data_IF_805918895131
#
_entry.id   IF_805918895131
#
_cell.length_a   1.000
_cell.length_b   1.000
_cell.length_c   1.000
_cell.angle_alpha   90.00
_cell.angle_beta   90.00
_cell.angle_gamma   90.00
#
_symmetry.space_group_name_H-M   'P 1'
#
loop_
_entity.id
_entity.type
_entity.pdbx_description
1 polymer ?
#
# COMPACT_ATOMS: atom_id res chain seq x y z
N UNK A 1 6.30 25.92 -1.45
CA UNK A 1 4.44 24.86 -0.87
C UNK A 1 3.98 25.11 0.28
N UNK A 2 5.32 24.70 1.76
CA UNK A 2 4.50 24.56 2.73
C UNK A 2 4.36 26.20 3.13
N UNK A 3 5.15 26.96 3.66
CA UNK A 3 4.85 28.09 3.78
C UNK A 3 3.15 28.81 3.43
N UNK A 4 3.02 28.45 2.64
CA UNK A 4 1.92 29.27 1.57
C UNK A 4 0.81 28.53 1.88
N UNK A 5 0.91 27.07 2.41
CA UNK A 5 -0.62 25.59 2.62
C UNK A 5 0.07 25.53 4.06
N UNK A 6 -0.76 26.09 5.11
CA UNK A 6 -0.15 25.39 6.49
C UNK A 6 -1.54 24.65 6.19
N UNK A 7 -2.74 24.62 5.60
CA UNK A 7 -3.58 23.45 5.50
C UNK A 7 -3.05 22.22 5.45
N UNK A 8 -2.14 21.53 4.84
CA UNK A 8 -1.75 20.41 4.64
C UNK A 8 -2.06 19.62 6.15
N UNK A 9 -1.99 18.41 6.60
CA UNK A 9 -1.94 17.77 7.70
C UNK A 9 -0.61 17.26 7.70
N UNK A 10 0.10 16.23 6.94
CA UNK A 10 1.42 16.38 6.24
C UNK A 10 1.63 16.16 5.18
N UNK A 11 3.08 15.84 4.52
CA UNK A 11 3.36 15.72 3.64
C UNK A 11 4.27 14.00 3.90
N UNK A 12 4.08 12.99 2.77
CA UNK A 12 4.34 12.20 3.02
C UNK A 12 5.98 12.14 2.20
N UNK A 13 6.75 11.83 2.77
CA UNK A 13 8.06 12.27 1.88
C UNK A 13 9.44 11.13 2.69
N UNK A 14 8.73 9.71 3.18
CA UNK A 14 9.72 9.15 3.37
C UNK A 14 9.35 7.73 3.73
N UNK A 15 10.22 6.77 4.09
CA UNK A 15 9.46 5.14 3.87
C UNK A 15 9.01 4.16 2.60
N UNK A 16 8.62 3.11 2.57
CA UNK A 16 8.34 2.66 1.17
C UNK A 16 9.25 1.88 0.54
N UNK A 17 9.41 2.41 -0.63
CA UNK A 17 10.68 1.81 -1.33
C UNK A 17 11.66 2.99 -1.41
N UNK A 18 11.66 4.32 -1.06
CA UNK A 18 12.39 5.20 -0.94
C UNK A 18 13.77 5.37 0.14
N UNK A 19 13.59 4.84 0.76
CA UNK A 19 15.06 4.23 2.17
C UNK A 19 16.08 3.49 1.23
N UNK A 20 15.67 2.26 0.09
CA UNK A 20 16.66 1.10 -0.42
C UNK A 20 16.79 2.25 -1.68
N UNK A 21 15.58 2.93 -2.70
CA UNK A 21 15.43 3.55 -4.15
C UNK A 21 16.95 4.19 -3.68
N UNK A 22 16.96 5.53 -2.61
CA UNK A 22 17.88 5.89 -2.14
C UNK A 22 19.30 5.88 -2.06
N UNK A 23 20.03 4.61 -1.21
CA UNK A 23 20.92 3.48 -1.15
C UNK A 23 21.26 3.25 -2.47
N UNK A 24 20.88 2.39 -3.33
CA UNK A 24 20.94 1.17 -3.94
C UNK A 24 20.99 2.03 -5.15
N UNK A 25 20.24 2.56 -5.86
CA UNK A 25 20.11 3.69 -7.09
C UNK A 25 20.34 4.89 -6.94
N UNK A 26 20.10 5.81 -5.82
CA UNK A 26 20.86 6.80 -6.16
C UNK A 26 21.91 7.54 -5.44
N UNK A 27 22.34 6.15 -4.69
CA UNK A 27 23.66 6.71 -3.77
C UNK A 27 23.57 8.20 -2.86
N UNK A 28 22.66 8.08 -2.39
CA UNK A 28 22.48 8.93 -1.20
C UNK A 28 21.88 8.74 0.35
N UNK A 29 22.00 9.01 0.89
CA UNK A 29 21.64 8.98 2.69
C UNK A 29 20.48 9.43 2.71
N UNK A 30 19.31 8.32 2.66
CA UNK A 30 17.68 8.50 3.06
C UNK A 30 17.80 9.53 4.44
N UNK A 31 18.30 9.23 5.71
CA UNK A 31 18.74 9.71 6.87
C UNK A 31 19.01 11.38 6.48
N UNK A 32 19.67 11.70 5.57
CA UNK A 32 20.26 13.09 5.18
C UNK A 32 19.12 13.97 4.66
N UNK A 33 18.37 13.10 3.56
CA UNK A 33 17.50 13.36 2.78
C UNK A 33 16.02 13.89 3.49
N UNK A 34 15.74 13.26 4.85
CA UNK A 34 14.80 13.18 5.93
C UNK A 34 15.18 14.75 6.50
N UNK A 35 16.40 14.79 7.15
CA UNK A 35 16.93 16.05 7.65
C UNK A 35 17.06 17.17 6.68
N UNK A 36 17.58 17.17 5.79
CA UNK A 36 17.07 18.45 4.92
C UNK A 36 15.40 18.61 4.95
N UNK A 37 15.02 17.63 4.34
CA UNK A 37 13.22 17.94 4.49
C UNK A 37 12.60 18.87 5.14
N UNK A 38 13.32 18.25 6.89
CA UNK A 38 12.31 18.72 8.05
C UNK A 38 13.51 19.99 8.16
N UNK A 39 14.52 20.31 7.92
CA UNK A 39 14.67 21.90 7.90
C UNK A 39 13.80 22.23 7.58
N UNK A 40 13.42 22.49 5.55
CA UNK A 40 13.11 23.04 5.05
C UNK A 40 11.70 23.06 5.18
N UNK A 41 11.30 21.96 5.89
CA UNK A 41 9.59 22.13 6.16
C UNK A 41 9.17 22.19 7.75
N UNK A 42 9.69 23.15 8.50
CA UNK A 42 9.09 22.98 9.80
C UNK A 42 7.87 22.95 10.49
N UNK A 43 6.82 23.21 9.78
CA UNK A 43 5.60 23.77 10.42
C UNK A 43 4.63 22.82 9.92
N UNK A 44 5.16 21.55 8.89
CA UNK A 44 4.05 20.66 7.92
C UNK A 44 4.97 19.23 8.87
N UNK A 45 3.53 18.14 9.46
CA UNK A 45 4.00 16.77 9.91
C UNK A 45 4.87 15.78 8.53
N UNK A 46 5.96 15.50 8.97
CA UNK A 46 6.43 14.50 7.82
C UNK A 46 5.97 13.11 8.27
N UNK A 47 5.35 12.47 6.88
CA UNK A 47 5.03 11.23 7.28
C UNK A 47 5.43 10.17 6.93
N UNK A 48 5.85 9.18 7.13
CA UNK A 48 6.22 8.14 6.74
C UNK A 48 5.14 6.68 6.61
N UNK A 49 5.49 6.13 5.27
CA UNK A 49 5.16 4.83 5.02
C UNK A 49 6.08 3.81 5.49
N UNK A 50 5.02 2.68 6.68
CA UNK A 50 6.06 1.96 7.76
C UNK A 50 5.46 0.13 7.44
N UNK A 51 6.32 -0.34 7.08
CA UNK A 51 5.61 -1.90 6.97
C UNK A 51 5.71 -2.75 8.20
N UNK A 52 4.55 -2.96 9.18
CA UNK A 52 4.35 -3.32 10.83
C UNK A 52 5.88 -3.73 11.02
N UNK A 53 5.94 -5.30 10.69
CA UNK A 53 7.23 -6.07 10.78
C UNK A 53 8.30 -5.93 10.30
N UNK A 54 8.19 -5.46 8.71
CA UNK A 54 9.46 -5.19 7.56
C UNK A 54 9.94 -3.63 7.97
N UNK A 55 9.85 -2.94 8.86
CA UNK A 55 9.89 -1.44 8.57
C UNK A 55 9.90 -0.94 6.94
N UNK A 56 11.25 -0.81 6.71
CA UNK A 56 11.77 -0.26 5.69
C UNK A 56 12.36 -1.54 4.26
N UNK A 57 12.39 -2.40 4.97
CA UNK A 57 12.98 -3.69 4.15
C UNK A 57 11.83 -4.80 3.79
N UNK A 58 12.19 -5.95 3.22
CA UNK A 58 11.57 -6.93 2.74
C UNK A 58 11.36 -8.30 3.14
N UNK A 59 11.75 -8.16 4.51
CA UNK A 59 11.83 -9.60 5.41
C UNK A 59 11.75 -9.11 6.67
N UNK A 60 10.87 -10.12 7.47
CA UNK A 60 10.84 -9.61 9.10
C UNK A 60 12.03 -9.32 10.25
N UNK A 61 11.67 -8.71 11.11
CA UNK A 61 12.74 -8.15 11.49
C UNK A 61 12.31 -8.17 13.23
N UNK A 62 13.27 -9.10 13.81
CA UNK A 62 12.92 -8.86 15.13
C UNK A 62 12.65 -7.67 15.83
N UNK A 63 11.63 -7.68 17.18
CA UNK A 63 10.86 -6.89 17.64
C UNK A 63 12.26 -5.07 17.96
N UNK A 64 13.29 -5.62 18.90
CA UNK A 64 14.59 -4.58 19.44
C UNK A 64 14.90 -3.79 18.03
N UNK A 65 14.85 -4.11 16.71
CA UNK A 65 15.38 -3.67 15.24
C UNK A 65 14.10 -2.72 15.21
N UNK A 66 12.80 -3.41 14.88
CA UNK A 66 11.65 -2.46 14.87
C UNK A 66 11.77 -1.00 15.31
N UNK A 67 12.02 -1.47 17.35
CA UNK A 67 11.84 -0.51 18.10
C UNK A 67 12.88 0.87 17.99
N UNK A 68 13.89 0.01 17.75
CA UNK A 68 15.34 0.84 17.18
C UNK A 68 15.01 2.04 15.60
N UNK A 69 14.49 1.43 15.03
CA UNK A 69 14.45 2.04 13.42
C UNK A 69 13.19 2.97 13.86
N UNK A 70 12.00 2.78 14.62
CA UNK A 70 11.22 3.85 15.06
C UNK A 70 11.54 5.27 15.52
N UNK A 71 12.56 5.02 17.00
CA UNK A 71 12.82 6.06 17.82
C UNK A 71 13.72 6.80 17.05
N UNK A 72 14.72 6.15 16.47
CA UNK A 72 15.50 6.65 14.85
C UNK A 72 14.53 7.68 13.91
N UNK A 73 13.68 6.95 13.52
CA UNK A 73 12.79 7.79 12.48
C UNK A 73 12.30 8.90 13.17
N UNK A 74 11.34 8.35 14.07
CA UNK A 74 10.81 9.78 15.23
C UNK A 74 12.03 11.46 15.33
N UNK A 75 13.28 10.54 15.80
CA UNK A 75 14.28 11.52 16.52
C UNK A 75 14.85 12.14 14.96
N UNK A 76 14.75 11.80 14.27
CA UNK A 76 15.73 12.27 12.51
C UNK A 76 14.30 13.45 12.29
N UNK A 77 13.30 13.32 12.61
CA UNK A 77 12.14 13.99 12.21
C UNK A 77 10.68 13.87 11.77
N UNK A 78 10.54 12.79 11.82
CA UNK A 78 9.51 11.48 11.63
C UNK A 78 8.23 12.21 12.18
N UNK A 79 6.70 12.61 12.24
CA UNK A 79 6.03 12.55 12.77
C UNK A 79 5.11 11.87 12.82
N UNK A 80 4.25 11.47 11.94
CA UNK A 80 3.44 10.02 11.22
C UNK A 80 4.26 9.17 11.18
N UNK A 81 3.44 7.72 11.19
CA UNK A 81 4.04 6.77 11.04
C UNK A 81 2.62 5.87 10.34
N UNK A 82 2.79 5.92 9.23
CA UNK A 82 1.31 5.16 8.68
C UNK A 82 1.71 3.66 8.27
N UNK A 83 1.17 2.69 9.49
CA UNK A 83 1.75 1.43 9.34
C UNK A 83 1.02 0.34 9.09
N UNK A 84 1.45 -0.46 8.26
CA UNK A 84 0.63 -1.44 8.08
C UNK A 84 1.00 -2.54 7.85
N UNK A 85 0.20 -4.17 7.43
CA UNK A 85 0.71 -5.22 7.33
C UNK A 85 -0.05 -5.76 5.37
N UNK A 86 1.10 -6.27 5.13
CA UNK A 86 0.73 -6.61 3.54
C UNK A 86 -0.60 -8.02 3.77
N UNK A 87 -1.16 -8.38 4.80
CA UNK A 87 -2.15 -9.83 4.90
C UNK A 87 -2.88 -8.85 5.61
N UNK A 88 -3.67 -7.60 6.03
CA UNK A 88 -3.76 -7.14 6.97
C UNK A 88 -3.57 -7.72 8.60
N UNK A 89 -2.51 -8.60 8.74
CA UNK A 89 -2.45 -9.14 10.30
C UNK A 89 -2.21 -7.61 11.23
N UNK A 90 -2.87 -7.78 12.13
CA UNK A 90 -2.85 -7.11 12.83
C UNK A 90 -1.73 -7.66 14.43
N UNK A 91 -1.51 -8.96 14.41
CA UNK A 91 -0.50 -9.08 15.34
C UNK A 91 0.83 -8.42 14.64
N UNK A 92 1.13 -8.77 13.30
CA UNK A 92 2.27 -7.62 12.76
C UNK A 92 2.78 -6.55 13.07
N UNK A 93 1.46 -5.84 13.19
CA UNK A 93 1.28 -4.32 13.35
C UNK A 93 1.86 -3.46 15.03
N UNK A 94 1.26 -4.97 15.54
CA UNK A 94 0.79 -4.24 16.98
C UNK A 94 2.66 -3.99 17.80
N UNK A 95 3.86 -4.54 17.53
CA UNK A 95 4.74 -3.84 17.84
C UNK A 95 5.41 -2.24 17.21
N UNK A 96 5.04 -2.24 16.35
CA UNK A 96 4.91 -1.02 15.58
C UNK A 96 4.51 -0.08 16.17
N UNK A 97 2.87 -0.06 16.63
CA UNK A 97 1.97 0.77 16.89
C UNK A 97 2.31 1.19 18.43
N UNK A 98 2.38 -0.03 19.05
CA UNK A 98 3.06 0.51 20.81
C UNK A 98 4.42 1.21 20.36
N UNK A 99 5.07 0.82 20.08
CA UNK A 99 6.33 1.60 19.95
C UNK A 99 6.31 3.16 19.68
N UNK A 100 5.68 3.56 18.74
CA UNK A 100 5.59 4.32 18.31
C UNK A 100 4.81 5.37 19.64
N UNK A 101 3.66 4.92 20.28
CA UNK A 101 3.15 5.60 21.29
C UNK A 101 3.78 5.84 22.10
N UNK A 102 4.59 4.65 22.86
CA UNK A 102 5.41 4.33 24.15
C UNK A 102 6.53 5.11 24.20
N UNK A 103 7.10 4.88 23.33
CA UNK A 103 8.53 5.31 22.81
C UNK A 103 8.90 6.93 21.82
N UNK A 104 7.79 6.93 21.83
CA UNK A 104 8.15 8.61 20.63
C UNK A 104 7.31 9.69 20.93
N UNK A 105 7.00 10.40 20.10
CA UNK A 105 6.11 12.06 20.09
C UNK A 105 5.21 11.75 18.80
N UNK A 106 5.54 10.63 18.18
CA UNK A 106 4.89 10.62 16.62
C UNK A 106 3.08 9.79 16.95
N UNK A 107 2.82 10.47 15.71
CA UNK A 107 1.76 9.66 15.57
C UNK A 107 1.51 8.31 14.69
N UNK A 108 1.22 7.46 15.49
CA UNK A 108 0.58 5.63 15.03
C UNK A 108 -0.79 6.14 14.18
N UNK A 109 -0.54 6.20 12.71
CA UNK A 109 -1.51 5.60 11.69
C UNK A 109 -1.88 4.71 11.49
N UNK A 110 -2.14 3.51 11.97
CA UNK A 110 -2.60 2.21 11.50
C UNK A 110 -3.18 1.70 10.53
N UNK A 111 -3.38 1.33 9.27
CA UNK A 111 -3.81 0.95 8.41
C UNK A 111 -4.53 -0.40 8.08
N UNK A 112 -5.79 0.04 7.27
CA UNK A 112 -6.06 -1.59 6.73
C UNK A 112 -5.82 -1.21 4.91
N UNK A 113 -5.32 -2.14 4.36
CA UNK A 113 -5.14 -1.73 3.23
C UNK A 113 -6.61 -2.90 2.59
N UNK A 114 -7.00 -2.00 1.91
CA UNK A 114 -8.64 -2.52 0.92
C UNK A 114 -8.23 -3.00 -0.38
N UNK A 115 -8.90 -4.34 -0.58
CA UNK A 115 -8.99 -5.05 -1.59
C UNK A 115 -10.70 -5.57 -1.89
N UNK A 116 -10.57 -5.85 -2.83
CA UNK A 116 -12.16 -6.36 -3.60
C UNK A 116 -13.33 -5.18 -3.73
N UNK A 117 -14.42 -5.87 -3.05
CA UNK A 117 -15.55 -4.76 -3.57
C UNK A 117 -16.43 -4.68 -2.08
N UNK A 118 -16.51 -4.09 -1.48
CA UNK A 118 -17.43 -3.63 0.01
C UNK A 118 -19.16 -3.80 -0.77
N UNK A 119 -19.40 -3.26 -1.69
CA UNK A 119 -20.85 -2.75 -2.38
C UNK A 119 -21.26 -4.67 -2.82
N UNK A 120 -20.30 -5.45 -2.76
CA UNK A 120 -20.93 -7.00 -3.26
C UNK A 120 -21.74 -7.33 -1.98
N UNK A 121 -22.24 -9.10 -2.95
CA UNK A 121 -22.79 -9.36 -1.40
C UNK A 121 -21.76 -9.71 0.24
N UNK A 122 -22.43 -9.80 1.14
CA UNK A 122 -22.13 -9.63 2.88
C UNK A 122 -21.28 -10.94 2.86
N UNK A 123 -21.63 -11.74 1.57
CA UNK A 123 -20.98 -13.14 1.88
C UNK A 123 -19.45 -13.21 1.41
N UNK A 124 -18.93 -12.12 0.36
CA UNK A 124 -17.79 -11.82 -0.34
C UNK A 124 -16.87 -11.53 1.23
N UNK A 125 -15.56 -12.52 0.81
CA UNK A 125 -14.66 -12.38 2.09
C UNK A 125 -14.37 -11.08 2.58
N UNK A 126 -14.10 -9.97 1.83
CA UNK A 126 -13.99 -8.64 1.90
C UNK A 126 -15.19 -7.48 2.20
N UNK A 127 -15.75 -8.06 3.39
CA UNK A 127 -17.25 -7.18 3.67
C UNK A 127 -16.80 -6.30 4.21
N UNK A 128 -17.97 -5.44 4.57
CA UNK A 128 -18.14 -4.47 5.80
C UNK A 128 -17.49 -4.41 7.21
N UNK A 129 -18.04 -6.13 7.62
CA UNK A 129 -17.42 -6.38 8.63
C UNK A 129 -16.19 -6.63 9.11
N UNK A 130 -15.91 -7.37 8.05
CA UNK A 130 -14.31 -7.54 7.92
C UNK A 130 -13.48 -5.92 8.26
N UNK A 131 -13.85 -4.96 7.56
CA UNK A 131 -12.84 -4.07 7.56
C UNK A 131 -13.38 -3.16 9.05
N UNK A 132 -14.70 -3.16 9.38
CA UNK A 132 -14.98 -2.57 10.89
C UNK A 132 -14.33 -3.31 12.25
N UNK A 133 -14.32 -4.42 11.82
CA UNK A 133 -13.19 -5.62 13.01
C UNK A 133 -12.39 -4.85 13.23
N UNK A 134 -11.52 -5.30 11.88
CA UNK A 134 -10.02 -4.20 11.80
C UNK A 134 -9.89 -3.22 12.53
N UNK A 135 -10.74 -2.27 11.60
CA UNK A 135 -10.55 -1.14 12.35
C UNK A 135 -10.86 -0.68 14.27
N UNK A 136 -11.68 -1.26 14.33
CA UNK A 136 -11.66 -1.57 16.18
C UNK A 136 -10.89 -2.14 16.75
N UNK A 137 -10.11 -3.46 16.28
CA UNK A 137 -8.96 -3.50 17.11
C UNK A 137 -7.94 -2.79 16.91
N UNK A 138 -7.54 -2.35 15.77
CA UNK A 138 -6.47 -1.32 15.43
C UNK A 138 -6.61 -0.15 16.44
N UNK A 139 -8.11 0.38 16.52
CA UNK A 139 -8.29 1.40 17.75
C UNK A 139 -7.63 0.91 19.41
N UNK A 140 -8.23 -0.09 19.62
CA UNK A 140 -8.06 -0.74 20.70
C UNK A 140 -6.52 -1.10 20.76
N UNK A 141 -5.99 -0.96 20.07
CA UNK A 141 -4.21 -1.29 19.74
C UNK A 141 -3.77 0.31 20.48
N UNK A 142 -4.11 1.39 20.05
CA UNK A 142 -4.22 2.50 20.72
C UNK A 142 -3.51 2.94 19.55
N UNK A 143 -4.21 3.09 18.42
CA UNK A 143 -3.89 3.69 17.19
C UNK A 143 -4.05 5.03 17.25
N UNK A 144 -3.92 5.95 17.19
CA UNK A 144 -3.97 7.27 17.13
C UNK A 144 -4.88 8.01 15.99
N UNK A 145 -4.64 7.09 14.81
CA UNK A 145 -5.68 7.25 13.38
C UNK A 145 -5.41 6.26 12.96
N UNK A 146 -6.75 5.87 11.76
CA UNK A 146 -6.79 5.01 11.04
C UNK A 146 -6.28 5.23 9.39
N UNK A 147 -6.42 4.48 9.03
CA UNK A 147 -5.84 4.94 7.38
C UNK A 147 -6.84 3.53 6.74
N UNK A 148 -7.75 4.32 5.28
CA UNK A 148 -7.74 3.14 4.66
C UNK A 148 -7.10 3.62 3.23
N UNK A 149 -5.80 2.34 3.73
CA UNK A 149 -4.98 1.97 2.16
C UNK A 149 -5.07 1.35 1.13
N UNK A 150 -6.32 2.08 -0.09
CA UNK A 150 -6.37 1.62 -1.11
C UNK A 150 -5.07 1.65 -2.19
N UNK A 151 -4.24 0.74 -2.22
CA UNK A 151 -3.39 0.78 -2.90
C UNK A 151 -3.09 0.28 -4.40
N UNK A 152 -4.34 0.37 -4.89
CA UNK A 152 -4.53 -0.36 -6.13
C UNK A 152 -5.66 0.55 -7.00
N UNK A 153 -6.76 1.71 -6.13
CA UNK A 153 -6.96 2.42 -6.54
C UNK A 153 -8.37 1.55 -6.98
N UNK A 154 -8.98 0.64 -5.96
CA UNK A 154 -10.31 -0.01 -6.10
C UNK A 154 -11.75 0.39 -5.55
N UNK A 155 -11.18 1.49 -4.42
CA UNK A 155 -12.34 1.96 -4.12
C UNK A 155 -13.08 2.94 -4.57
N UNK A 156 -14.51 2.31 -5.22
CA UNK A 156 -15.26 2.58 -5.63
C UNK A 156 -15.86 3.94 -5.40
N UNK A 157 -16.53 4.97 -5.95
CA UNK A 157 -17.39 6.00 -5.23
C UNK A 157 -18.29 5.32 -4.25
N UNK A 158 -19.39 4.75 -4.95
CA UNK A 158 -20.55 4.08 -4.00
C UNK A 158 -19.85 3.18 -2.77
N UNK A 159 -18.62 2.69 -3.07
CA UNK A 159 -18.37 1.62 -2.16
C UNK A 159 -17.51 2.50 -0.70
N UNK A 160 -16.81 3.85 -1.07
CA UNK A 160 -16.80 5.18 -0.12
C UNK A 160 -17.97 5.67 0.71
N UNK A 161 -18.90 5.78 -0.45
CA UNK A 161 -20.42 5.85 0.55
C UNK A 161 -21.10 5.06 1.71
N UNK A 162 -20.41 3.78 1.21
CA UNK A 162 -20.50 2.88 2.47
C UNK A 162 -19.69 2.18 3.64
N UNK A 163 -18.07 2.54 3.04
CA UNK A 163 -17.27 1.94 3.81
C UNK A 163 -17.11 3.44 4.86
N UNK A 164 -16.93 4.18 4.61
CA UNK A 164 -16.93 5.37 5.96
C UNK A 164 -17.61 5.75 6.96
N UNK A 165 -18.91 5.48 6.20
CA UNK A 165 -19.67 5.99 7.50
C UNK A 165 -19.51 4.92 8.75
N UNK A 166 -20.03 3.17 7.82
CA UNK A 166 -19.29 2.54 8.86
C UNK A 166 -18.77 2.21 9.88
N UNK A 167 -17.29 2.65 8.92
CA UNK A 167 -15.99 2.86 9.71
C UNK A 167 -15.98 3.57 10.70
N UNK A 168 -16.75 5.28 10.48
CA UNK A 168 -16.74 6.16 11.46
C UNK A 168 -17.80 5.96 12.20
N UNK A 169 -18.51 5.26 12.36
CA UNK A 169 -19.89 4.63 13.39
C UNK A 169 -18.50 3.31 14.47
N UNK A 170 -17.74 2.95 13.86
CA UNK A 170 -17.39 1.77 14.14
C UNK A 170 -15.89 2.23 15.51
N UNK A 171 -15.25 3.13 15.21
CA UNK A 171 -14.03 3.90 15.80
C UNK A 171 -14.45 5.11 15.79
N UNK A 172 -13.89 5.99 17.39
CA UNK A 172 -13.21 7.51 17.69
C UNK A 172 -12.74 7.94 16.90
N UNK A 173 -11.13 7.39 16.48
CA UNK A 173 -10.01 7.76 15.88
C UNK A 173 -10.66 8.78 14.22
N UNK A 174 -9.69 9.48 14.26
CA UNK A 174 -9.79 9.85 12.52
C UNK A 174 -9.22 9.06 11.58
N UNK A 175 -9.98 9.15 10.39
CA UNK A 175 -10.37 8.22 9.37
C UNK A 175 -9.40 8.93 7.99
N UNK A 176 -8.56 8.57 7.48
CA UNK A 176 -7.58 9.14 6.35
C UNK A 176 -7.72 7.90 5.13
N UNK A 177 -8.33 8.50 4.20
CA UNK A 177 -8.33 7.74 2.57
C UNK A 177 -6.91 7.73 1.82
N UNK A 178 -6.39 6.65 1.85
CA UNK A 178 -5.08 7.05 0.36
C UNK A 178 -5.69 6.19 -0.50
N UNK A 179 -5.80 6.63 -1.59
CA UNK A 179 -6.01 5.74 -2.65
C UNK A 179 -5.25 6.06 -3.94
N UNK A 180 -5.13 5.62 -5.28
CA UNK A 180 -4.23 5.36 -6.54
C UNK A 180 -5.64 5.90 -7.79
N UNK A 181 -5.12 6.80 -8.65
CA UNK A 181 -6.44 7.18 -9.74
C UNK A 181 -5.42 6.28 -10.93
N UNK A 182 -5.40 4.94 -10.49
CA UNK A 182 -5.46 3.75 -11.80
C UNK A 182 -6.89 4.03 -12.73
N UNK A 183 -7.79 3.56 -12.33
CA UNK A 183 -8.99 4.32 -12.72
C UNK A 183 -9.65 5.23 -13.21
N UNK A 184 -9.20 6.19 -12.81
CA UNK A 184 -8.84 7.58 -12.96
C UNK A 184 -10.43 8.18 -13.01
N UNK A 185 -11.37 7.66 -11.53
CA UNK A 185 -12.26 8.13 -11.42
C UNK A 185 -12.41 8.21 -9.43
N UNK A 186 -10.93 8.45 -9.01
CA UNK A 186 -10.52 8.28 -7.17
C UNK A 186 -10.77 9.50 -7.21
N UNK A 187 -10.80 11.03 -8.11
CA UNK A 187 -11.10 12.14 -7.38
C UNK A 187 -12.91 12.28 -6.95
N UNK A 188 -13.85 11.49 -7.45
CA UNK A 188 -15.24 11.40 -7.06
C UNK A 188 -15.41 9.96 -6.01
N UNK A 189 -14.36 9.34 -5.75
CA UNK A 189 -14.57 8.08 -4.20
C UNK A 189 -14.07 9.28 -3.74
N UNK A 190 -13.30 10.49 -3.40
CA UNK A 190 -12.33 11.11 -2.13
C UNK A 190 -13.85 12.23 -1.98
N UNK A 191 -14.23 12.74 -3.15
CA UNK A 191 -15.60 13.84 -2.62
C UNK A 191 -16.88 12.89 -2.22
N UNK A 192 -17.21 11.40 -2.71
CA UNK A 192 -18.03 10.68 -2.02
C UNK A 192 -17.72 10.12 -0.09
N UNK A 193 -16.06 10.39 -0.73
CA UNK A 193 -15.52 9.91 1.18
C UNK A 193 -15.79 11.19 1.97
N UNK A 194 -15.51 12.78 1.13
CA UNK A 194 -15.67 13.34 1.68
C UNK A 194 -17.34 13.73 2.33
N UNK A 195 -18.30 13.74 1.62
CA UNK A 195 -19.45 14.13 1.79
C UNK A 195 -19.98 12.90 2.92
N UNK A 196 -19.20 11.88 3.32
CA UNK A 196 -19.75 10.66 3.92
C UNK A 196 -18.75 10.79 5.39
N UNK A 197 -18.12 12.03 5.42
CA UNK A 197 -17.21 12.34 7.07
C UNK A 197 -16.00 11.64 6.87
N UNK A 198 -14.93 10.98 5.84
CA UNK A 198 -13.77 10.86 6.14
C UNK A 198 -13.18 12.44 6.72
N UNK A 199 -12.12 12.21 7.27
CA UNK A 199 -11.25 13.15 8.07
C UNK A 199 -10.03 13.56 7.28
N UNK A 200 -9.11 13.05 6.41
CA UNK A 200 -8.25 13.42 5.32
C UNK A 200 -8.40 12.72 4.18
N UNK A 201 -7.61 13.05 2.88
CA UNK A 201 -7.22 12.60 1.84
C UNK A 201 -5.95 12.57 1.39
N UNK A 202 -5.39 11.96 1.11
CA UNK A 202 -3.64 12.07 0.55
C UNK A 202 -4.17 12.13 -1.46
N UNK A 203 -3.70 13.03 -1.89
CA UNK A 203 -3.42 13.96 -2.52
C UNK A 203 -1.79 13.85 -3.22
N UNK A 204 -1.64 14.48 -4.75
CA UNK A 204 -0.09 14.84 -5.16
C UNK A 204 -0.56 16.00 -6.39
N UNK A 205 0.43 16.60 -6.23
CA UNK A 205 0.78 17.61 -6.93
C UNK A 205 0.61 17.70 -8.28
N UNK A 206 -0.38 18.34 -9.14
CA UNK A 206 -0.60 18.14 -10.71
C UNK A 206 0.43 17.30 -11.36
N UNK A 207 1.09 17.92 -11.76
CA UNK A 207 2.39 17.44 -12.45
C UNK A 207 2.77 16.13 -12.39
N UNK A 208 2.33 15.50 -10.65
CA UNK A 208 3.04 13.93 -10.70
C UNK A 208 1.39 13.22 -9.77
N UNK A 209 0.69 13.84 -10.49
CA UNK A 209 -0.83 12.95 -10.47
C UNK A 209 -1.08 12.07 -11.20
N UNK A 210 -2.01 11.76 -11.18
CA UNK A 210 -3.20 10.75 -11.93
C UNK A 210 -2.25 9.42 -12.70
N UNK A 211 -3.22 8.20 -13.09
CA UNK A 211 -2.60 7.01 -13.29
C UNK A 211 -2.25 6.74 -12.16
N UNK A 212 -1.18 5.63 -12.52
CA UNK A 212 -0.50 4.94 -11.22
C UNK A 212 0.04 5.63 -9.95
N UNK A 213 -0.18 7.26 -10.17
CA UNK A 213 0.10 8.08 -8.57
C UNK A 213 -1.66 8.48 -7.68
N UNK A 214 -1.53 9.04 -7.18
CA UNK A 214 -2.58 9.76 -6.02
C UNK A 214 -3.37 10.54 -7.05
N UNK A 215 -4.76 11.37 -6.82
CA UNK A 215 -5.37 11.63 -6.87
C UNK A 215 -4.64 13.30 -6.99
N UNK A 216 -4.73 14.41 -8.22
CA UNK A 216 -4.68 15.66 -8.73
C UNK A 216 -5.30 16.38 -6.91
N UNK A 217 -4.09 16.87 -6.50
CA UNK A 217 -4.36 17.92 -5.50
C UNK A 217 -5.36 19.28 -5.85
N UNK A 218 -4.68 19.83 -7.20
CA UNK A 218 -5.25 21.10 -7.80
C UNK A 218 -6.51 20.95 -8.50
N UNK A 219 -6.99 19.42 -9.07
CA UNK A 219 -8.06 19.28 -9.52
C UNK A 219 -9.22 19.11 -7.95
N UNK A 220 -8.77 18.57 -6.98
CA UNK A 220 -9.43 18.07 -6.11
C UNK A 220 -10.05 19.43 -5.31
N UNK A 221 -8.86 20.45 -5.04
CA UNK A 221 -9.22 22.00 -4.88
C UNK A 221 -10.22 22.81 -5.55
N UNK A 222 -10.29 22.79 -6.81
CA UNK A 222 -11.36 22.72 -7.93
C UNK A 222 -12.62 22.32 -7.57
N UNK A 223 -12.55 21.25 -7.21
CA UNK A 223 -13.47 20.30 -6.92
C UNK A 223 -14.40 20.65 -5.95
N UNK A 224 -14.13 20.88 -4.98
CA UNK A 224 -13.84 21.50 -3.96
C UNK A 224 -14.64 22.99 -3.35
N UNK A 225 -14.68 23.63 -4.64
CA UNK A 225 -14.76 25.10 -4.53
C UNK A 225 -16.55 25.21 -4.28
N UNK A 226 -16.71 25.84 -3.10
CA UNK A 226 -17.90 26.23 -2.91
C UNK A 226 -18.51 25.06 -1.84
N UNK A 227 -17.59 23.99 -1.58
CA UNK A 227 -18.21 22.51 -0.95
C UNK A 227 -18.10 23.34 0.58
N UNK A 228 -18.94 22.99 1.94
CA UNK A 228 -18.78 23.10 3.08
C UNK A 228 -17.68 22.62 3.72
N UNK A 229 -17.14 21.31 3.28
CA UNK A 229 -15.51 21.06 3.67
C UNK A 229 -14.85 21.34 2.71
N UNK A 230 -14.69 22.70 2.21
CA UNK A 230 -13.43 22.99 1.44
C UNK A 230 -12.70 23.83 2.13
N UNK A 231 -11.12 23.84 2.32
CA UNK A 231 -10.04 24.37 2.58
C UNK A 231 -9.84 25.89 1.71
N UNK A 232 -9.71 26.96 1.91
CA UNK A 232 -9.08 28.03 1.19
C UNK A 232 -7.49 27.19 1.14
N UNK A 233 -6.86 27.69 -0.09
CA UNK A 233 -5.62 27.36 -0.42
C UNK A 233 -5.26 28.29 -1.41
N UNK A 234 -4.21 29.02 -1.95
CA UNK A 234 -3.86 29.67 -3.22
C UNK A 234 -3.78 28.64 -4.56
N UNK A 235 -4.67 27.96 -5.24
CA UNK A 235 -4.65 27.31 -6.21
C UNK A 235 -3.45 27.76 -7.45
N UNK A 236 -3.35 28.97 -7.74
CA UNK A 236 -2.49 29.81 -8.43
C UNK A 236 -1.36 29.56 -8.24
N UNK A 237 -0.86 29.78 -6.67
CA UNK A 237 0.47 29.08 -6.19
C UNK A 237 0.92 27.71 -6.34
N UNK A 238 -0.61 26.75 -6.00
CA UNK A 238 0.16 25.44 -6.27
C UNK A 238 0.07 25.20 -7.79
N UNK A 239 -0.18 25.48 -8.62
CA UNK A 239 0.34 25.84 -10.41
C UNK A 239 1.15 25.77 -10.49
N UNK A 240 1.94 26.92 -9.76
CA UNK A 240 2.89 27.32 -10.08
C UNK A 240 4.00 25.98 -9.35
N UNK A 241 3.69 25.79 -8.93
CA UNK A 241 4.15 24.75 -7.54
C UNK A 241 4.39 23.21 -8.89
N UNK A 242 3.34 23.14 -9.42
CA UNK A 242 2.93 22.12 -10.66
C UNK A 242 3.85 22.08 -11.54
N UNK A 243 4.21 23.34 -11.78
CA UNK A 243 4.78 23.44 -13.23
C UNK A 243 6.33 23.21 -13.06
N UNK A 244 7.32 23.76 -11.37
CA UNK A 244 8.21 23.17 -11.19
C UNK A 244 8.27 21.69 -11.29
N UNK A 245 7.43 20.54 -10.82
CA UNK A 245 7.34 19.69 -10.59
C UNK A 245 7.34 18.87 -12.15
N UNK A 246 6.67 19.68 -13.18
CA UNK A 246 6.69 19.15 -14.21
C UNK A 246 8.06 18.99 -14.78
N UNK A 247 8.60 20.32 -14.58
CA UNK A 247 10.22 20.07 -15.61
C UNK A 247 10.92 19.31 -14.69
N UNK A 248 10.92 19.11 -12.78
CA UNK A 248 11.68 18.27 -12.27
C UNK A 248 11.51 16.67 -13.08
N UNK A 249 10.40 16.44 -13.44
CA UNK A 249 9.68 14.82 -14.00
C UNK A 249 10.57 14.86 -15.18
N UNK A 250 10.98 15.75 -16.42
CA UNK A 250 11.65 15.40 -17.26
C UNK A 250 12.83 15.28 -17.51
N UNK A 251 13.83 15.25 -16.62
CA UNK A 251 14.36 14.54 -16.19
C UNK A 251 14.54 13.68 -15.77
N UNK A 252 13.83 12.82 -15.31
CA UNK A 252 13.29 11.43 -14.69
C UNK A 252 12.89 10.53 -15.77
N UNK A 253 12.60 10.99 -17.35
CA UNK A 253 11.53 10.81 -18.46
C UNK A 253 12.81 8.78 -18.69
N UNK A 254 13.64 8.92 -18.81
CA UNK A 254 13.77 7.03 -18.76
C UNK A 254 13.30 5.89 -17.84
N UNK A 255 12.73 6.94 -17.06
CA UNK A 255 12.08 5.80 -15.52
C UNK A 255 9.96 6.31 -15.72
N UNK A 256 9.97 7.07 -16.86
CA UNK A 256 8.41 6.57 -17.20
C UNK A 256 7.91 5.25 -17.11
N UNK A 257 6.80 5.36 -17.21
CA UNK A 257 5.93 3.82 -17.32
C UNK A 257 5.03 3.96 -18.58
N UNK A 258 4.61 2.80 -19.00
CA UNK A 258 3.89 2.76 -20.73
C UNK A 258 2.89 3.15 -20.51
N UNK A 259 1.99 3.06 -19.25
CA UNK A 259 0.86 3.93 -18.88
C UNK A 259 0.38 5.25 -19.20
N UNK A 260 -0.21 5.47 -20.16
CA UNK A 260 -0.78 7.27 -20.66
C UNK A 260 -1.66 7.10 -20.41
N UNK A 261 -2.70 6.51 -19.69
CA UNK A 261 -4.27 6.68 -19.68
C UNK A 261 -4.72 6.00 -18.50
N UNK A 262 -5.77 6.50 -17.98
CA UNK A 262 -6.64 5.61 -16.82
C UNK A 262 -6.86 4.40 -17.63
N UNK A 263 -6.91 3.14 -17.11
CA UNK A 263 -7.21 1.55 -17.03
C UNK A 263 -8.39 1.38 -15.93
N UNK A 264 -9.36 0.44 -16.26
CA UNK A 264 -10.05 -0.26 -15.41
C UNK A 264 -9.74 -1.50 -15.17
N UNK A 265 -9.21 -1.86 -16.06
CA UNK A 265 -8.43 -3.28 -15.95
C UNK A 265 -7.76 -3.98 -14.20
N UNK A 266 -7.70 -2.47 -13.78
CA UNK A 266 -6.92 -2.36 -12.48
C UNK A 266 -8.40 -3.45 -11.59
N UNK A 267 -9.50 -3.52 -11.79
CA UNK A 267 -10.68 -3.52 -10.81
C UNK A 267 -10.84 -5.17 -11.55
N UNK A 268 -10.18 -5.83 -12.35
CA UNK A 268 -9.84 -7.31 -12.39
C UNK A 268 -8.42 -7.61 -11.99
N UNK A 269 -7.32 -7.18 -12.55
CA UNK A 269 -6.26 -7.63 -12.33
C UNK A 269 -5.73 -7.31 -10.64
N UNK A 270 -6.12 -6.29 -9.53
CA UNK A 270 -5.92 -5.63 -8.59
C UNK A 270 -4.36 -5.65 -7.94
N UNK A 271 -3.74 -5.31 -9.43
CA UNK A 271 -2.04 -5.27 -9.47
C UNK A 271 -1.98 -3.46 -8.41
N UNK A 272 -1.08 -3.32 -7.53
CA UNK A 272 -1.16 -2.08 -6.79
C UNK A 272 -0.05 -1.29 -8.30
N UNK A 273 -0.88 -0.01 -7.82
CA UNK A 273 0.42 1.39 -8.84
C UNK A 273 1.37 1.48 -8.99
N UNK A 274 2.50 1.00 -7.58
CA UNK A 274 4.01 0.79 -7.50
C UNK A 274 4.25 -0.91 -7.73
N UNK A 275 3.32 -1.82 -7.99
CA UNK A 275 3.48 -2.95 -8.59
C UNK A 275 3.78 -3.14 -10.30
N UNK A 276 2.42 -2.22 -10.59
CA UNK A 276 2.74 -1.94 -12.27
C UNK A 276 3.33 -1.45 -12.90
N UNK A 277 4.39 -0.79 -12.43
CA UNK A 277 5.49 -0.26 -13.06
C UNK A 277 6.73 -1.39 -12.79
N UNK A 278 6.56 -2.00 -11.63
CA UNK A 278 7.89 -3.21 -10.83
C UNK A 278 7.75 -4.15 -11.83
N UNK A 279 6.47 -4.73 -12.63
CA UNK A 279 6.01 -5.66 -12.89
C UNK A 279 6.66 -6.00 -14.75
N UNK A 280 6.51 -4.65 -15.05
CA UNK A 280 7.51 -4.23 -16.15
C UNK A 280 8.36 -4.49 -16.26
N UNK A 281 9.43 -3.76 -15.58
CA UNK A 281 10.79 -3.64 -15.34
C UNK A 281 11.03 -5.23 -15.01
N UNK A 282 10.36 -6.32 -14.40
CA UNK A 282 10.56 -7.79 -13.86
C UNK A 282 10.32 -8.30 -15.28
N UNK A 283 9.45 -8.40 -15.77
CA UNK A 283 9.09 -9.14 -17.32
C UNK A 283 10.19 -8.40 -18.21
N UNK A 284 10.36 -7.53 -18.83
CA UNK A 284 11.39 -7.15 -19.60
C UNK A 284 12.94 -7.64 -19.03
N UNK A 285 13.47 -7.71 -17.66
CA UNK A 285 14.61 -8.54 -16.95
C UNK A 285 14.58 -9.89 -17.46
N UNK A 286 13.78 -10.76 -17.40
CA UNK A 286 13.24 -12.08 -18.03
C UNK A 286 13.12 -12.34 -19.50
N UNK A 287 12.56 -11.40 -20.15
CA UNK A 287 12.93 -11.99 -21.38
C UNK A 287 11.04 -12.01 -22.28
N UNK A 288 10.22 -11.16 -21.03
CA UNK A 288 8.96 -11.49 -21.43
C UNK A 288 8.38 -10.30 -21.20
N UNK A 289 8.79 -9.42 -21.71
CA UNK A 289 8.02 -7.75 -22.11
C UNK A 289 7.06 -7.35 -22.66
N UNK A 290 6.88 -8.56 -23.48
CA UNK A 290 6.05 -8.64 -24.46
C UNK A 290 4.61 -9.31 -24.43
N UNK A 291 5.03 -10.15 -23.34
CA UNK A 291 3.89 -10.85 -22.72
C UNK A 291 3.16 -10.13 -21.55
N UNK A 292 3.21 -9.21 -21.26
CA UNK A 292 2.39 -8.42 -19.98
C UNK A 292 1.40 -8.60 -20.03
N UNK A 293 0.75 -8.46 -20.97
CA UNK A 293 -0.89 -8.88 -20.93
C UNK A 293 -0.92 -10.36 -20.78
N UNK A 294 -0.45 -11.39 -21.03
CA UNK A 294 -0.49 -12.76 -20.81
C UNK A 294 -0.36 -12.72 -18.98
N UNK A 295 0.89 -11.49 -18.36
CA UNK A 295 1.47 -11.91 -16.95
C UNK A 295 0.16 -11.30 -15.77
N UNK A 296 -0.53 -10.02 -17.01
CA UNK A 296 -1.66 -9.64 -16.12
C UNK A 296 -2.60 -11.09 -16.33
N UNK A 297 -3.15 -11.40 -16.77
CA UNK A 297 -4.17 -13.00 -16.64
C UNK A 297 -3.69 -14.03 -15.54
N UNK A 298 -2.27 -13.86 -15.79
CA UNK A 298 -1.66 -14.69 -14.58
C UNK A 298 -1.77 -14.19 -13.38
N UNK A 299 -1.83 -13.18 -13.18
CA UNK A 299 -1.59 -12.44 -11.89
C UNK A 299 -2.99 -12.82 -11.22
N UNK A 300 -4.19 -12.51 -12.25
CA UNK A 300 -5.63 -12.36 -11.72
C UNK A 300 -5.82 -14.37 -11.76
N UNK A 301 -5.50 -15.23 -12.41
CA UNK A 301 -5.38 -16.60 -12.10
C UNK A 301 -4.54 -17.07 -10.51
N UNK A 302 -3.13 -16.50 -10.38
CA UNK A 302 -2.57 -16.81 -9.15
C UNK A 302 -3.84 -15.72 -7.85
N UNK A 303 -4.02 -14.65 -8.20
CA UNK A 303 -4.80 -14.48 -6.99
C UNK A 303 -5.95 -15.16 -6.54
N UNK A 304 -6.53 -15.94 -6.93
CA UNK A 304 -7.90 -16.47 -7.05
C UNK A 304 -7.55 -18.07 -5.98
N UNK A 305 -5.89 -18.32 -6.93
CA UNK A 305 -5.49 -19.55 -6.78
C UNK A 305 -4.83 -19.98 -5.37
N UNK A 306 -4.26 -18.41 -4.83
CA UNK A 306 -4.12 -18.25 -3.26
C UNK A 306 -5.28 -17.81 -2.56
N UNK A 307 -6.13 -18.28 -2.70
CA UNK A 307 -7.45 -17.75 -2.33
C UNK A 307 -7.57 -16.37 -1.98
N UNK A 308 -7.92 -15.38 -2.91
CA UNK A 308 -8.35 -14.42 -2.75
C UNK A 308 -7.17 -13.29 -1.81
N UNK A 309 -6.54 -12.75 -2.34
CA UNK A 309 -5.24 -12.29 -0.70
C UNK A 309 -5.63 -10.96 -0.98
N UNK A 310 -5.43 -10.11 -0.04
CA UNK A 310 -4.58 -8.48 0.03
C UNK A 310 -2.94 -8.41 -0.82
N UNK A 311 -3.04 -7.37 -1.81
CA UNK A 311 -2.44 -7.58 -2.64
C UNK A 311 -1.26 -6.19 -2.31
N UNK A 312 -0.37 -6.08 -1.46
CA UNK A 312 0.52 -4.75 -1.12
C UNK A 312 1.72 -5.57 -1.12
N UNK A 313 3.14 -4.59 -1.19
CA UNK A 313 4.49 -4.91 -0.69
C UNK A 313 4.47 -5.83 0.33
N UNK A 314 5.09 -6.95 0.71
CA UNK A 314 5.39 -7.91 0.08
C UNK A 314 4.42 -8.83 -0.90
N UNK A 315 3.50 -8.83 -0.46
CA UNK A 315 2.27 -9.93 -0.82
C UNK A 315 2.21 -9.79 -2.55
N UNK A 316 2.26 -8.47 -3.32
CA UNK A 316 1.80 -8.35 -4.60
C UNK A 316 3.00 -8.84 -5.40
N UNK A 317 3.95 -8.73 -4.51
CA UNK A 317 5.67 -9.42 -5.29
C UNK A 317 5.20 -10.69 -5.27
N UNK A 318 4.82 -11.41 -4.45
CA UNK A 318 4.38 -13.14 -4.71
C UNK A 318 3.73 -13.54 -5.63
N UNK A 319 2.77 -12.87 -5.56
CA UNK A 319 1.74 -12.94 -6.75
C UNK A 319 2.24 -12.66 -8.35
N UNK A 320 3.07 -11.57 -8.11
CA UNK A 320 3.86 -10.85 -9.39
C UNK A 320 4.78 -11.77 -9.51
N UNK A 321 5.63 -13.08 -9.22
CA UNK A 321 6.79 -13.41 -9.36
C UNK A 321 6.42 -14.75 -9.68
N UNK A 322 4.55 -15.44 -8.98
CA UNK A 322 4.10 -16.52 -9.19
C UNK A 322 3.69 -16.54 -11.26
N UNK A 323 2.90 -14.97 -11.34
CA UNK A 323 2.17 -15.30 -12.52
C UNK A 323 3.96 -14.68 -13.57
N UNK A 324 4.76 -14.36 -13.43
CA UNK A 324 5.55 -14.37 -14.53
C UNK A 324 6.26 -15.55 -14.89
N UNK A 325 6.56 -16.68 -13.18
CA UNK A 325 6.80 -18.16 -13.28
C UNK A 325 5.48 -18.76 -14.52
N UNK A 326 4.58 -18.48 -14.06
CA UNK A 326 3.52 -19.55 -14.86
C UNK A 326 3.59 -19.30 -16.47
N UNK A 327 3.68 -17.07 -16.69
CA UNK A 327 3.69 -17.00 -18.48
C UNK A 327 5.06 -17.42 -18.85
N UNK A 328 6.16 -17.83 -17.92
CA UNK A 328 7.35 -18.31 -18.56
C UNK A 328 7.32 -19.58 -19.12
N UNK A 329 6.91 -20.39 -18.16
CA UNK A 329 6.65 -21.89 -18.20
C UNK A 329 4.94 -22.28 -18.79
N UNK A 330 4.44 -21.39 -19.66
CA UNK A 330 3.64 -21.50 -20.06
C UNK A 330 2.32 -22.33 -19.52
N UNK A 331 2.49 -22.40 -18.18
CA UNK A 331 1.69 -23.21 -16.94
C UNK A 331 0.19 -22.29 -16.78
N UNK A 332 -0.65 -23.75 -16.59
CA UNK A 332 -2.33 -22.95 -16.77
C UNK A 332 -2.36 -23.73 -14.77
N UNK A 333 -4.04 -23.09 -14.62
CA UNK A 333 -4.36 -23.22 -12.96
C UNK A 333 -4.21 -24.75 -13.13
N UNK A 334 -4.42 -26.24 -13.38
CA UNK A 334 -4.61 -27.01 -13.75
C UNK A 334 -2.99 -27.60 -13.55
N UNK A 335 -2.25 -27.17 -14.28
CA UNK A 335 -0.64 -27.55 -13.85
C UNK A 335 -0.22 -27.42 -13.07
N UNK A 336 -0.16 -26.30 -12.31
CA UNK A 336 0.39 -25.86 -10.85
C UNK A 336 -0.30 -26.54 -10.01
N UNK A 337 -1.36 -27.48 -9.96
CA UNK A 337 -2.74 -27.99 -9.03
C UNK A 337 -2.17 -29.44 -9.32
N UNK A 338 -2.02 -30.11 -10.41
CA UNK A 338 -1.60 -31.59 -10.23
C UNK A 338 -0.15 -31.87 -10.32
N UNK A 339 -0.17 -32.32 -9.07
CA UNK A 339 0.81 -32.84 -8.00
C UNK A 339 1.41 -34.13 -8.41
N UNK A 340 1.52 -34.83 -9.94
CA UNK A 340 1.78 -35.53 -10.43
C UNK A 340 3.43 -34.23 -11.22
N UNK A 341 3.48 -33.22 -11.55
CA UNK A 341 3.99 -32.19 -12.07
C UNK A 341 5.16 -31.76 -11.39
N UNK A 342 6.54 -31.75 -11.12
CA UNK A 342 7.27 -31.01 -10.63
C UNK A 342 8.00 -30.21 -10.64
N UNK A 343 7.33 -28.72 -9.94
CA UNK A 343 7.96 -27.35 -10.34
C UNK A 343 8.67 -27.36 -9.09
N UNK A 344 9.60 -25.87 -9.72
CA UNK A 344 10.41 -25.07 -8.93
C UNK A 344 10.00 -23.52 -8.88
N UNK A 345 9.04 -23.64 -7.96
CA UNK A 345 8.37 -22.07 -7.65
C UNK A 345 9.18 -21.32 -6.84
N UNK A 346 8.93 -20.42 -7.23
CA UNK A 346 9.71 -18.95 -6.55
C UNK A 346 9.97 -19.19 -5.09
N UNK A 347 11.12 -18.62 -4.43
CA UNK A 347 11.56 -18.54 -3.02
C UNK A 347 10.45 -17.80 -2.48
N UNK A 348 9.87 -16.59 -3.11
CA UNK A 348 9.17 -16.03 -2.79
C UNK A 348 7.45 -16.53 -2.08
N UNK A 349 6.86 -17.08 -3.27
CA UNK A 349 5.77 -18.08 -3.38
C UNK A 349 5.70 -19.29 -2.17
N UNK A 350 7.52 -20.03 -1.83
CA UNK A 350 7.33 -20.56 -1.25
C UNK A 350 7.54 -19.92 0.41
N UNK A 351 8.16 -18.99 0.23
CA UNK A 351 8.27 -18.39 2.28
C UNK A 351 6.72 -17.81 2.11
N UNK A 352 5.63 -17.11 1.40
CA UNK A 352 4.44 -16.88 1.73
C UNK A 352 3.71 -18.43 2.40
N UNK A 353 3.98 -19.48 1.66
CA UNK A 353 3.14 -20.69 1.83
C UNK A 353 3.57 -20.99 3.55
N UNK A 354 4.99 -20.86 3.53
CA UNK A 354 6.00 -21.42 4.89
C UNK A 354 5.01 -20.64 6.12
N UNK A 355 4.64 -19.14 5.96
CA UNK A 355 4.29 -18.18 6.74
C UNK A 355 5.14 -17.18 6.58
N UNK A 356 6.06 -16.56 6.34
CA UNK A 356 6.94 -15.54 6.01
C UNK A 356 6.42 -14.57 6.22
N UNK A 357 5.05 -14.30 5.58
CA UNK A 357 4.31 -12.94 5.72
C UNK A 357 3.30 -12.83 6.75
N UNK A 358 3.00 -13.65 7.40
CA UNK A 358 2.03 -14.20 8.22
C UNK A 358 0.86 -14.97 7.48
N UNK A 359 -0.22 -15.20 8.16
CA UNK A 359 -1.28 -16.00 7.06
C UNK A 359 -2.16 -14.86 7.27
N UNK A 360 -2.50 -15.45 5.58
CA UNK A 360 -3.65 -14.39 5.08
C UNK A 360 -4.97 -14.62 5.51
N UNK A 361 -6.15 -13.54 5.73
CA UNK A 361 -7.39 -14.16 6.20
C UNK A 361 -7.54 -14.70 5.56
N UNK A 362 -8.75 -16.00 5.81
CA UNK A 362 -9.12 -16.97 5.64
C UNK A 362 -8.25 -18.44 5.85
N UNK A 363 -6.76 -18.12 6.02
CA UNK A 363 -5.92 -19.00 5.80
C UNK A 363 -5.34 -19.25 4.41
N UNK A 364 -4.27 -20.57 4.89
CA UNK A 364 -3.57 -20.68 2.95
C UNK A 364 -4.77 -22.09 2.03
N UNK A 365 -4.74 -22.07 1.11
CA UNK A 365 -5.62 -22.53 0.64
C UNK A 365 -5.06 -23.90 0.41
N UNK A 366 -5.38 -25.52 0.48
CA UNK A 366 -5.11 -26.43 0.12
C UNK A 366 -5.83 -27.71 -1.12
N UNK A 367 -5.21 -28.17 -2.07
CA UNK A 367 -4.04 -28.79 -1.66
C UNK A 367 -3.29 -27.85 -2.26
N UNK A 368 -2.95 -26.68 -2.78
CA UNK A 368 -1.55 -25.95 -3.13
C UNK A 368 -1.09 -25.59 -2.28
N UNK A 369 -1.23 -25.23 -0.91
CA UNK A 369 -0.12 -25.16 0.07
C UNK A 369 1.10 -26.31 0.09
N UNK A 370 0.30 -27.64 0.22
CA UNK A 370 1.04 -28.53 0.36
C UNK A 370 2.09 -28.76 -1.02
N UNK A 371 1.70 -28.62 -2.32
CA UNK A 371 1.81 -29.12 -3.35
C UNK A 371 3.21 -28.12 -3.22
N UNK A 372 3.28 -26.55 -3.02
CA UNK A 372 4.35 -25.80 -3.23
C UNK A 372 5.25 -26.20 -2.16
N UNK A 373 4.81 -26.60 -0.95
CA UNK A 373 5.89 -26.85 -0.05
C UNK A 373 6.37 -27.86 -0.04
N UNK A 374 5.45 -29.22 -0.34
CA UNK A 374 6.10 -30.76 -0.70
C UNK A 374 6.35 -31.03 0.54
N UNK A 375 7.28 -30.92 1.20
CA UNK A 375 8.67 -31.75 2.40
C UNK A 375 8.94 -30.54 3.05
N UNK A 376 8.89 -29.61 3.09
CA UNK A 376 9.10 -28.41 3.83
C UNK A 376 8.80 -28.11 4.56
N UNK A 377 9.25 -27.44 6.18
CA UNK A 377 8.38 -27.46 7.40
C UNK A 377 7.75 -26.34 7.09
N UNK A 378 6.40 -26.63 7.70
CA UNK A 378 5.87 -25.14 7.76
C UNK A 378 6.20 -24.27 9.45
N UNK A 379 6.49 -22.96 8.57
CA UNK A 379 6.50 -21.88 10.15
C UNK A 379 5.55 -22.23 11.06
N UNK A 380 5.93 -22.63 12.45
CA UNK A 380 4.81 -22.55 13.55
C UNK A 380 4.43 -20.98 13.65
N UNK A 381 3.18 -20.84 13.83
CA UNK A 381 2.37 -19.44 13.82
C UNK A 381 1.61 -19.70 14.84
N UNK A 382 2.28 -19.50 16.50
CA UNK A 382 1.19 -19.03 17.94
C UNK A 382 0.82 -17.86 17.54
N UNK A 383 -0.28 -17.71 18.16
CA UNK A 383 -1.21 -16.49 17.75
C UNK A 383 0.40 -15.31 18.78
N UNK A 384 0.66 -14.67 18.33
CA UNK A 384 1.59 -13.61 19.02
C UNK A 384 2.52 -13.93 18.72
N UNK A 385 3.02 -14.76 18.15
CA UNK A 385 4.69 -14.59 17.72
C UNK A 385 4.63 -14.32 16.34
N UNK A 386 5.22 -13.67 16.12
CA UNK A 386 5.92 -12.82 14.78
C UNK A 386 6.22 -13.49 14.23
N UNK A 387 6.23 -13.49 12.52
CA UNK A 387 6.63 -14.80 11.72
C UNK A 387 7.97 -14.66 12.22
N UNK A 388 8.76 -15.88 11.96
CA UNK A 388 9.29 -16.65 12.76
C UNK A 388 10.72 -16.04 12.39
N UNK A 389 12.07 -15.62 12.88
CA UNK A 389 13.18 -15.54 12.80
C UNK A 389 13.99 -16.51 11.52
N UNK A 390 14.20 -16.43 10.68
CA UNK A 390 15.25 -16.93 9.76
C UNK A 390 16.05 -17.55 10.83
#
# INVERSE_FOLDING_TARGET
MQKNHPQFLSAEVWGGATFDVALRFLHECPWQRLQDIRAAMPNVLLQMLFRGSNAVGYSAYPRNVIEQFIEQASASGIDIFRIFDSLNNIESMLPAIDTVIRHTKGIAQASICYTGNVTTDNSYKYNLDYYTDLAKRLEDAGAHMLAIKDMAGLLRPQAAEMLVPALKEAVSIPVVLHTHDTAGIQLLTYLKAIDSGIDAVDTAIAGLSGTTSQPSLNSMLTLMEGHPRAHQMDLRNLNEHSNYWSVVRDYYFPFESDLKAPTVEVYENEIPGGQYSNLRQQAEAVGLGSQIEEIKKNYIVVNDMFGDIVKVTPSSKVVGDMALFMTSNRLTREDILDNSQVHSFPASVIGFFKGALGIPYGGFPEPLRSIVLKNEKKYRTEPGSGPPMM
#
